data_IF_858055085185
#
_entry.id   IF_858055085185
#
_cell.length_a   1.000
_cell.length_b   1.000
_cell.length_c   1.000
_cell.angle_alpha   90.00
_cell.angle_beta   90.00
_cell.angle_gamma   90.00
#
_symmetry.space_group_name_H-M   'P 1'
#
loop_
_entity.id
_entity.type
_entity.pdbx_description
1 polymer ?
#
# COMPACT_ATOMS: atom_id res chain seq x y z
N UNK A 1 15.49 25.82 -24.65
CA UNK A 1 16.21 24.85 -23.91
C UNK A 1 15.17 23.44 -23.48
N UNK A 2 15.36 22.38 -24.79
CA UNK A 2 14.13 21.61 -24.81
C UNK A 2 14.65 19.99 -25.37
N UNK A 3 15.31 19.68 -26.24
CA UNK A 3 15.76 18.45 -26.51
C UNK A 3 16.36 17.27 -25.46
N UNK A 4 17.71 17.76 -24.89
CA UNK A 4 18.47 17.28 -23.76
C UNK A 4 17.81 17.13 -22.51
N UNK A 5 16.89 17.35 -21.65
CA UNK A 5 16.09 17.12 -20.97
C UNK A 5 15.08 15.97 -21.35
N UNK A 6 14.22 16.06 -22.10
CA UNK A 6 13.55 15.17 -23.07
C UNK A 6 14.15 13.10 -22.59
N UNK A 7 15.20 13.68 -23.45
CA UNK A 7 16.15 12.31 -23.50
C UNK A 7 16.40 11.89 -21.98
N UNK A 8 16.83 12.70 -21.07
CA UNK A 8 17.25 12.64 -20.09
C UNK A 8 16.45 12.07 -19.37
N UNK A 9 14.88 12.69 -19.25
CA UNK A 9 13.65 12.19 -18.56
C UNK A 9 13.41 10.84 -19.15
N UNK A 10 13.25 10.83 -20.72
CA UNK A 10 13.15 8.89 -20.93
C UNK A 10 14.41 8.30 -20.61
N UNK A 11 15.33 8.39 -20.53
CA UNK A 11 16.31 7.67 -19.98
C UNK A 11 16.07 6.92 -18.93
N UNK A 12 15.89 7.70 -17.74
CA UNK A 12 15.70 7.56 -15.71
C UNK A 12 13.97 6.53 -15.72
N UNK A 13 13.46 7.08 -16.50
CA UNK A 13 12.03 5.72 -16.09
C UNK A 13 13.10 4.07 -16.53
N UNK A 14 13.44 4.11 -17.68
CA UNK A 14 14.25 3.17 -18.12
C UNK A 14 14.88 2.16 -17.74
N UNK A 15 16.27 3.38 -17.17
CA UNK A 15 16.71 2.25 -16.16
C UNK A 15 16.09 2.08 -14.72
N UNK A 16 15.16 2.55 -14.31
CA UNK A 16 14.73 2.52 -12.81
C UNK A 16 13.53 1.36 -13.37
N UNK A 17 12.90 0.66 -14.29
CA UNK A 17 11.97 0.00 -15.00
C UNK A 17 13.07 -1.50 -14.45
N UNK A 18 14.27 -1.63 -15.42
CA UNK A 18 15.83 -2.49 -15.57
C UNK A 18 15.60 -2.73 -14.41
N UNK A 19 16.28 -2.18 -12.91
CA UNK A 19 16.89 -2.12 -11.69
C UNK A 19 15.72 -3.02 -10.95
N UNK A 20 14.31 -2.04 -11.24
CA UNK A 20 13.17 -3.12 -10.84
C UNK A 20 13.09 -4.38 -10.92
N UNK A 21 13.49 -4.40 -11.98
CA UNK A 21 13.19 -5.94 -12.78
C UNK A 21 13.98 -6.94 -12.21
N UNK A 22 15.42 -6.19 -12.10
CA UNK A 22 16.69 -6.73 -11.56
C UNK A 22 15.98 -7.30 -10.11
N UNK A 23 15.27 -6.34 -9.24
CA UNK A 23 15.18 -6.87 -8.16
C UNK A 23 14.20 -7.91 -7.99
N UNK A 24 12.87 -8.26 -8.62
CA UNK A 24 12.13 -9.13 -8.27
C UNK A 24 12.93 -10.95 -8.56
N UNK A 25 14.23 -10.85 -8.58
CA UNK A 25 14.59 -12.10 -8.51
C UNK A 25 14.88 -12.01 -6.98
N UNK A 26 15.11 -11.44 -5.94
CA UNK A 26 15.66 -11.34 -4.92
C UNK A 26 14.51 -10.64 -3.70
N UNK A 27 13.68 -9.97 -4.05
CA UNK A 27 12.40 -9.64 -2.97
C UNK A 27 11.83 -10.85 -3.11
N UNK A 28 11.63 -11.42 -1.92
CA UNK A 28 10.57 -12.69 -1.35
C UNK A 28 9.20 -12.07 -0.80
N UNK A 29 9.46 -11.39 0.00
CA UNK A 29 8.22 -10.75 0.68
C UNK A 29 7.20 -10.86 -0.07
N UNK A 30 5.97 -10.94 -0.45
CA UNK A 30 4.94 -10.68 -1.65
C UNK A 30 4.64 -9.23 -1.63
N UNK A 31 4.04 -8.60 -0.75
CA UNK A 31 3.72 -7.31 -0.35
C UNK A 31 4.81 -6.18 -1.20
N UNK A 32 6.48 -6.56 -0.60
CA UNK A 32 7.39 -5.71 -0.98
C UNK A 32 7.21 -5.87 -2.85
N UNK A 33 7.13 -7.38 -3.31
CA UNK A 33 7.13 -7.47 -4.86
C UNK A 33 6.07 -7.10 -5.55
N UNK A 34 5.05 -6.89 -4.98
CA UNK A 34 3.96 -5.71 -5.70
C UNK A 34 4.01 -4.50 -5.86
N UNK A 35 4.79 -4.10 -5.01
CA UNK A 35 5.46 -2.68 -5.25
C UNK A 35 6.30 -2.18 -6.26
N UNK A 36 7.45 -3.75 -6.39
CA UNK A 36 8.64 -3.46 -6.96
C UNK A 36 8.44 -3.94 -8.82
N UNK A 37 7.42 -4.90 -8.44
CA UNK A 37 6.23 -4.88 -10.07
C UNK A 37 5.65 -3.99 -10.49
N UNK A 38 4.63 -2.70 -9.34
CA UNK A 38 4.87 -1.57 -10.29
C UNK A 38 5.69 -0.45 -10.79
N UNK A 39 6.84 -0.78 -9.78
CA UNK A 39 8.12 0.13 -10.37
C UNK A 39 8.69 -0.18 -11.66
N UNK A 40 8.71 -1.58 -11.62
CA UNK A 40 9.49 -2.36 -13.18
C UNK A 40 8.23 -2.11 -14.29
N UNK A 41 7.27 -1.64 -14.05
CA UNK A 41 5.88 -1.60 -15.34
C UNK A 41 5.79 0.16 -15.56
N UNK A 42 5.86 1.05 -14.37
CA UNK A 42 6.15 2.15 -14.55
C UNK A 42 6.71 3.38 -14.53
N UNK A 43 7.92 2.98 -13.98
CA UNK A 43 9.37 4.02 -13.42
C UNK A 43 8.84 5.04 -12.57
N UNK A 44 8.08 4.57 -11.76
CA UNK A 44 7.51 5.86 -10.62
C UNK A 44 7.53 5.42 -9.09
N UNK A 45 8.67 5.23 -8.77
CA UNK A 45 8.90 4.61 -7.52
C UNK A 45 8.77 5.86 -6.20
N UNK A 46 8.20 7.12 -6.31
CA UNK A 46 8.00 7.63 -5.17
C UNK A 46 6.10 7.47 -5.31
N UNK A 47 5.70 7.26 -6.28
CA UNK A 47 4.18 6.78 -6.14
C UNK A 47 4.36 5.71 -5.86
N UNK A 48 4.72 4.59 -5.55
CA UNK A 48 4.82 3.37 -5.38
C UNK A 48 5.26 3.39 -3.91
N UNK A 49 6.20 4.32 -3.81
CA UNK A 49 6.53 4.30 -2.15
C UNK A 49 5.12 4.74 -1.18
N UNK A 50 4.52 5.78 -1.91
CA UNK A 50 3.50 6.31 -1.31
C UNK A 50 2.50 5.53 -1.09
N UNK A 51 1.83 4.87 -2.18
CA UNK A 51 1.04 3.66 -2.40
C UNK A 51 1.18 2.78 -0.90
N UNK A 52 2.61 2.38 -0.72
CA UNK A 52 2.91 1.69 0.53
C UNK A 52 2.62 1.75 1.71
N UNK A 53 3.16 3.48 1.78
CA UNK A 53 3.15 4.22 2.73
C UNK A 53 1.49 3.62 3.83
N UNK A 54 0.81 4.75 2.22
CA UNK A 54 -0.88 4.53 2.81
C UNK A 54 -1.65 3.39 2.96
N UNK A 55 -0.80 2.24 1.93
CA UNK A 55 -1.24 0.89 2.04
C UNK A 55 -1.15 0.65 3.85
N UNK A 56 0.19 0.64 4.36
CA UNK A 56 0.51 -0.10 5.86
C UNK A 56 -0.16 0.93 6.87
N UNK A 57 -0.59 2.07 6.36
CA UNK A 57 -0.85 2.30 7.69
C UNK A 57 -2.24 2.81 7.60
N UNK A 58 -2.67 2.07 6.40
CA UNK A 58 -4.71 1.91 6.79
C UNK A 58 -5.01 0.52 7.65
N UNK A 59 -4.20 -0.73 7.62
CA UNK A 59 -4.62 -1.62 8.43
C UNK A 59 -4.21 -1.19 9.98
N UNK A 60 -3.35 -0.85 10.16
CA UNK A 60 -3.08 -0.20 11.74
C UNK A 60 -4.01 0.19 12.38
N UNK A 61 -4.21 1.37 11.27
CA UNK A 61 -5.39 2.46 11.91
C UNK A 61 -6.36 1.84 12.03
N UNK A 62 -6.79 1.18 11.36
CA UNK A 62 -8.06 0.11 11.48
C UNK A 62 -7.70 -0.92 12.63
N UNK A 63 -6.75 -1.28 12.44
CA UNK A 63 -6.88 -2.16 14.04
C UNK A 63 -6.53 -1.36 15.14
N UNK A 64 -6.23 -0.37 15.27
CA UNK A 64 -6.25 0.48 16.42
C UNK A 64 -7.49 1.47 16.75
N UNK A 65 -7.73 1.33 15.76
CA UNK A 65 -9.43 1.99 16.10
C UNK A 65 -10.52 0.83 16.49
N UNK A 66 -10.18 -0.53 16.21
CA UNK A 66 -10.87 -1.66 16.51
C UNK A 66 -10.44 -1.77 17.99
N UNK A 67 -9.81 -1.78 18.48
CA UNK A 67 -9.18 -1.87 19.89
C UNK A 67 -10.04 -0.74 20.52
N UNK A 68 -9.75 0.37 20.32
CA UNK A 68 -10.50 1.62 20.75
C UNK A 68 -12.18 1.89 20.92
N UNK A 69 -12.43 0.77 20.23
CA UNK A 69 -14.04 0.52 19.95
C UNK A 69 -14.47 -0.26 21.20
N UNK A 70 -13.22 -1.60 20.84
CA UNK A 70 -13.51 -2.83 21.82
C UNK A 70 -13.60 -1.98 23.64
N UNK A 71 -12.65 -1.44 23.61
CA UNK A 71 -12.42 -0.81 24.98
C UNK A 71 -13.69 -0.06 25.63
N UNK A 72 -14.52 0.13 24.35
CA UNK A 72 -16.15 0.89 24.96
C UNK A 72 -16.87 0.16 25.68
N UNK A 73 -16.65 -1.22 25.79
CA UNK A 73 -17.56 -2.46 26.36
C UNK A 73 -16.90 -3.07 27.42
N UNK A 74 -17.21 -3.40 28.46
CA UNK A 74 -17.14 -4.66 29.20
C UNK A 74 -17.29 -5.85 28.97
N UNK A 75 -17.88 -6.21 27.92
CA UNK A 75 -18.38 -7.79 27.18
C UNK A 75 -18.02 -7.88 25.96
N UNK A 76 -17.41 -8.68 25.78
CA UNK A 76 -16.48 -9.29 24.78
C UNK A 76 -17.69 -9.84 23.56
N UNK A 77 -18.58 -10.62 23.99
CA UNK A 77 -20.00 -10.74 23.54
C UNK A 77 -20.79 -9.65 22.85
N UNK A 78 -20.90 -8.49 24.00
CA UNK A 78 -21.73 -7.22 23.21
C UNK A 78 -20.89 -6.48 22.43
N UNK A 79 -19.51 -5.90 22.68
CA UNK A 79 -18.72 -5.60 21.47
C UNK A 79 -18.91 -6.79 20.01
N UNK A 80 -18.94 -7.30 19.50
CA UNK A 80 -19.34 -8.36 18.51
C UNK A 80 -20.47 -8.31 17.76
N UNK A 81 -21.56 -8.66 18.96
CA UNK A 81 -23.01 -8.27 18.46
C UNK A 81 -23.36 -6.49 17.65
N UNK A 82 -22.54 -5.56 18.24
CA UNK A 82 -22.59 -3.88 17.84
C UNK A 82 -21.36 -4.10 16.69
N UNK A 83 -20.64 -4.80 16.27
CA UNK A 83 -19.61 -5.16 15.16
C UNK A 83 -20.21 -5.42 13.89
N UNK A 84 -21.01 -6.89 14.23
CA UNK A 84 -21.57 -7.21 13.60
C UNK A 84 -23.17 -6.69 12.36
N UNK A 85 -23.91 -5.88 13.53
CA UNK A 85 -24.28 -4.72 13.10
C UNK A 85 -23.83 -3.40 12.19
N UNK A 86 -22.81 -2.83 13.11
CA UNK A 86 -22.23 -2.06 11.99
C UNK A 86 -21.81 -2.29 10.18
N UNK A 87 -21.31 -3.79 10.45
CA UNK A 87 -21.12 -4.15 9.25
C UNK A 87 -21.83 -4.37 8.39
N UNK A 88 -23.34 -5.06 9.20
CA UNK A 88 -24.21 -4.88 8.23
C UNK A 88 -25.10 -3.73 7.55
N UNK A 89 -25.11 -2.73 8.16
CA UNK A 89 -25.27 -1.30 8.17
C UNK A 89 -24.87 -0.63 6.89
N UNK A 90 -22.99 -0.71 6.70
CA UNK A 90 -22.71 -0.41 5.94
C UNK A 90 -22.35 -1.08 4.79
N UNK A 91 -23.01 -2.42 4.35
CA UNK A 91 -23.09 -2.77 3.52
C UNK A 91 -24.39 -3.04 2.31
N UNK A 92 -25.33 -2.27 3.15
CA UNK A 92 -26.27 -2.06 2.18
C UNK A 92 -26.51 -0.86 1.72
#
# INVERSE_FOLDING_TARGET
>A
MTRSLAVASERAPNRLCKAAKAMLNVVYDPLKRRFVDGISSSGKALEKLEELKTYRENPVTKMINEFTEAEKFGDVGEYRRQRAERMMQNAA
#
